data_IF_771831306897
#
_entry.id   IF_771831306897
#
_cell.length_a   1.000
_cell.length_b   1.000
_cell.length_c   1.000
_cell.angle_alpha   90.00
_cell.angle_beta   90.00
_cell.angle_gamma   90.00
#
_symmetry.space_group_name_H-M   'P 1'
#
loop_
_entity.id
_entity.type
_entity.pdbx_description
1 polymer ?
#
# COMPACT_ATOMS: atom_id res chain seq x y z
N UNK A 1 26.65 29.92 -1.65
CA UNK A 1 25.26 30.39 -1.96
C UNK A 1 24.95 31.86 -1.92
N UNK A 2 26.23 32.88 -1.48
CA UNK A 2 26.43 34.10 -1.98
C UNK A 2 26.51 34.07 -2.96
N UNK A 3 27.44 33.56 -4.06
CA UNK A 3 27.37 33.50 -5.66
C UNK A 3 26.06 33.47 -6.45
N UNK A 4 25.07 32.81 -5.67
CA UNK A 4 23.65 32.07 -5.63
C UNK A 4 23.05 33.75 -5.59
N UNK A 5 22.77 34.58 -4.40
CA UNK A 5 22.10 35.50 -4.56
C UNK A 5 22.44 36.70 -5.18
N UNK A 6 24.03 37.47 -5.16
CA UNK A 6 24.41 37.88 -5.47
C UNK A 6 24.03 38.04 -7.13
N UNK A 7 23.40 37.04 -7.87
CA UNK A 7 23.23 37.37 -9.21
C UNK A 7 21.73 37.59 -9.25
N UNK A 8 20.92 37.88 -8.36
CA UNK A 8 19.62 38.49 -8.32
C UNK A 8 19.82 39.95 -8.25
N UNK A 9 18.68 40.05 -9.48
CA UNK A 9 18.77 41.81 -9.46
C UNK A 9 18.33 42.65 -8.53
N UNK A 10 18.88 43.25 -7.89
CA UNK A 10 19.08 44.01 -6.33
C UNK A 10 19.14 43.47 -5.28
N UNK A 11 19.99 42.38 -5.33
CA UNK A 11 21.05 41.81 -4.24
C UNK A 11 22.79 41.60 -4.35
N UNK A 12 23.18 42.89 -5.49
CA UNK A 12 24.28 42.43 -5.77
C UNK A 12 25.49 42.95 -4.70
N UNK A 13 24.98 43.23 -3.58
CA UNK A 13 25.74 43.40 -2.37
C UNK A 13 25.26 43.28 -1.13
N UNK A 14 24.34 41.94 -1.11
CA UNK A 14 23.64 41.43 0.10
C UNK A 14 24.87 40.63 0.29
N UNK A 15 24.84 40.82 2.04
CA UNK A 15 25.67 40.52 2.83
C UNK A 15 25.02 39.16 3.65
N UNK A 16 25.64 38.26 4.10
CA UNK A 16 24.90 37.25 4.63
C UNK A 16 24.93 37.45 6.10
N UNK A 17 24.18 37.57 6.88
CA UNK A 17 24.24 37.85 8.18
C UNK A 17 24.26 36.29 9.26
N UNK A 18 23.80 35.17 8.56
CA UNK A 18 24.17 33.80 8.53
C UNK A 18 23.80 33.10 7.42
N UNK A 19 24.65 32.28 6.98
CA UNK A 19 24.32 31.21 5.84
C UNK A 19 23.06 29.99 6.17
N UNK A 20 22.41 29.84 5.09
CA UNK A 20 22.10 29.09 5.33
C UNK A 20 22.73 27.25 5.33
N UNK A 21 22.34 26.06 5.96
CA UNK A 21 22.59 24.91 6.12
C UNK A 21 21.89 24.14 5.33
N UNK A 22 23.45 22.89 4.81
CA UNK A 22 22.83 21.74 4.02
C UNK A 22 22.94 20.74 5.14
N UNK A 23 22.18 19.62 5.19
CA UNK A 23 22.32 18.36 5.85
C UNK A 23 22.40 17.44 4.46
N UNK A 24 23.51 16.76 4.64
CA UNK A 24 24.08 15.54 3.71
C UNK A 24 23.74 14.35 4.38
N UNK A 25 23.08 13.42 3.69
CA UNK A 25 22.65 11.96 4.06
C UNK A 25 23.25 10.91 3.36
N UNK A 26 23.90 9.96 3.80
CA UNK A 26 24.57 9.01 3.26
C UNK A 26 23.34 8.05 2.11
N UNK A 27 23.39 7.62 1.29
CA UNK A 27 22.26 7.02 0.34
C UNK A 27 22.88 6.07 -0.08
N UNK A 28 22.09 4.88 0.25
CA UNK A 28 22.30 3.53 -0.35
C UNK A 28 21.26 3.23 -1.07
N UNK A 29 21.53 2.69 -2.83
CA UNK A 29 20.20 2.65 -3.18
C UNK A 29 19.62 1.34 -2.87
N UNK A 30 18.03 1.66 -2.55
CA UNK A 30 17.42 0.97 -2.39
C UNK A 30 17.37 -0.47 -3.26
N UNK A 31 17.59 -1.00 -4.19
CA UNK A 31 17.10 -1.69 -5.18
C UNK A 31 18.56 -2.91 -4.84
N UNK A 32 19.37 -2.80 -4.13
CA UNK A 32 19.98 -3.63 -3.12
C UNK A 32 19.34 -4.52 -1.93
N UNK A 33 17.80 -3.96 -1.88
CA UNK A 33 17.51 -4.24 -0.50
C UNK A 33 16.61 -5.54 -0.67
N UNK A 34 16.11 -6.48 -0.29
CA UNK A 34 14.71 -7.65 -0.50
C UNK A 34 13.59 -6.79 0.00
N UNK A 35 12.14 -7.43 -0.33
CA UNK A 35 11.20 -6.78 0.20
C UNK A 35 11.23 -6.89 1.68
N UNK A 36 12.00 -7.30 2.18
CA UNK A 36 12.33 -7.38 4.25
C UNK A 36 12.77 -6.26 4.25
N UNK A 37 13.58 -5.39 3.26
CA UNK A 37 14.45 -4.31 3.41
C UNK A 37 15.63 -4.93 4.12
N UNK A 38 16.13 -6.05 3.91
CA UNK A 38 17.64 -6.94 4.14
C UNK A 38 17.92 -6.72 2.73
N UNK A 39 19.58 -6.55 3.47
CA UNK A 39 20.63 -6.59 1.92
C UNK A 39 20.72 -7.77 0.97
N UNK A 40 20.56 -7.11 -0.17
CA UNK A 40 20.94 -8.61 -0.79
C UNK A 40 22.16 -9.27 -0.80
N UNK A 41 23.16 -8.50 -0.18
CA UNK A 41 24.81 -8.95 -0.03
C UNK A 41 25.41 -9.00 1.22
N UNK A 42 24.72 -8.69 2.11
CA UNK A 42 25.30 -8.72 3.52
C UNK A 42 23.57 -9.60 4.44
N UNK A 43 23.82 -10.73 4.87
CA UNK A 43 22.94 -11.21 5.43
C UNK A 43 23.03 -11.33 6.83
N UNK A 44 21.29 -10.30 7.24
CA UNK A 44 21.39 -9.91 8.77
C UNK A 44 21.58 -8.09 8.46
N UNK A 45 22.03 -7.73 7.77
CA UNK A 45 22.12 -5.92 7.67
C UNK A 45 20.93 -5.66 7.19
N UNK A 46 20.04 -4.48 7.42
CA UNK A 46 18.60 -4.18 6.82
C UNK A 46 19.14 -2.45 7.10
N UNK A 47 18.17 -1.40 6.45
CA UNK A 47 18.42 -0.38 5.90
C UNK A 47 16.70 -0.01 5.86
N UNK A 48 16.68 1.72 6.62
CA UNK A 48 15.75 2.28 7.22
C UNK A 48 15.44 3.62 7.20
N UNK A 49 14.91 3.95 6.57
CA UNK A 49 14.64 5.48 6.49
C UNK A 49 15.81 6.48 5.68
N UNK A 50 16.09 7.55 6.12
CA UNK A 50 17.14 8.24 5.11
C UNK A 50 17.96 7.54 3.76
N UNK A 51 19.01 6.70 4.90
CA UNK A 51 19.56 6.17 3.91
C UNK A 51 19.05 5.49 2.72
N UNK A 52 17.72 4.95 2.36
CA UNK A 52 16.86 4.57 1.72
C UNK A 52 16.47 6.08 0.47
N UNK A 53 16.93 6.68 1.22
CA UNK A 53 16.12 8.00 -0.33
C UNK A 53 14.93 8.53 0.47
N UNK A 54 14.16 8.22 1.17
CA UNK A 54 12.66 8.62 1.70
C UNK A 54 13.68 9.64 3.01
N UNK A 55 12.81 10.97 2.78
CA UNK A 55 12.91 12.71 3.73
C UNK A 55 11.72 12.01 4.53
N UNK A 56 10.91 11.91 4.33
CA UNK A 56 9.32 11.74 5.32
C UNK A 56 9.66 10.83 7.06
N UNK A 57 9.03 11.33 7.99
CA UNK A 57 8.90 10.62 9.00
C UNK A 57 8.52 9.21 9.21
N UNK A 58 7.06 9.20 8.16
CA UNK A 58 5.94 8.20 8.66
C UNK A 58 6.78 7.09 7.74
N UNK A 59 7.82 7.47 6.33
CA UNK A 59 8.03 6.62 5.97
C UNK A 59 9.61 5.83 6.37
N UNK A 60 10.29 6.80 7.41
CA UNK A 60 11.09 6.02 7.93
C UNK A 60 10.42 5.06 9.06
N UNK A 61 9.65 5.46 9.83
CA UNK A 61 9.23 4.98 10.93
C UNK A 61 8.44 3.45 10.15
N UNK A 62 7.92 3.65 8.96
CA UNK A 62 7.56 2.25 8.50
C UNK A 62 8.42 1.48 8.00
N UNK A 63 9.64 1.78 7.32
CA UNK A 63 10.86 1.07 7.14
C UNK A 63 11.05 0.26 8.46
N UNK A 64 11.68 1.40 9.54
CA UNK A 64 12.23 0.71 10.63
C UNK A 64 11.13 -0.48 11.69
N UNK A 65 9.72 -0.05 11.40
CA UNK A 65 8.86 -0.90 11.93
C UNK A 65 8.67 -2.72 11.36
N UNK A 66 9.02 -2.34 9.84
CA UNK A 66 9.36 -3.82 8.60
C UNK A 66 10.67 -4.52 9.01
N UNK A 67 11.74 -3.81 8.94
CA UNK A 67 13.01 -4.04 9.09
C UNK A 67 13.18 -5.02 11.16
N UNK A 68 12.56 -4.06 11.92
CA UNK A 68 13.02 -4.55 13.22
C UNK A 68 11.76 -5.90 12.93
N UNK A 69 10.65 -5.98 12.82
CA UNK A 69 9.75 -6.98 12.85
C UNK A 69 10.49 -8.15 11.84
N UNK A 70 10.88 -8.31 10.67
CA UNK A 70 11.70 -9.30 9.68
C UNK A 70 13.17 -9.48 10.49
N UNK A 71 14.02 -8.93 11.18
CA UNK A 71 14.70 -9.03 11.58
C UNK A 71 15.18 -10.14 13.19
N UNK A 72 13.32 -9.62 13.75
CA UNK A 72 13.24 -10.57 14.90
C UNK A 72 12.60 -11.90 13.95
N UNK A 73 11.99 -12.11 12.76
CA UNK A 73 11.34 -13.24 12.73
C UNK A 73 12.45 -14.09 11.81
N UNK A 74 13.59 -13.45 11.50
CA UNK A 74 14.53 -13.90 10.64
C UNK A 74 15.26 -14.43 12.09
N UNK A 75 15.63 -14.18 13.39
CA UNK A 75 16.27 -14.60 14.28
C UNK A 75 15.47 -16.13 15.24
N UNK A 76 14.17 -16.13 15.04
CA UNK A 76 13.16 -16.63 15.50
C UNK A 76 13.29 -17.96 14.33
N UNK A 77 13.66 -17.79 13.54
CA UNK A 77 13.47 -18.84 11.60
C UNK A 77 12.38 -18.79 11.63
N UNK A 78 11.39 -17.47 11.50
CA UNK A 78 9.99 -17.78 11.18
C UNK A 78 9.75 -16.91 9.76
N UNK A 79 8.85 -17.30 8.95
CA UNK A 79 8.62 -16.76 7.74
C UNK A 79 9.06 -15.08 7.69
N UNK A 80 9.41 -14.45 6.58
CA UNK A 80 9.29 -12.54 6.89
C UNK A 80 7.77 -12.38 6.50
N UNK A 81 7.77 -11.38 7.73
CA UNK A 81 6.36 -10.38 6.83
C UNK A 81 6.78 -9.67 5.98
N UNK A 82 6.10 -10.12 4.69
CA UNK A 82 5.89 -9.27 3.51
C UNK A 82 4.66 -8.86 3.36
N UNK A 83 5.38 -7.06 3.12
CA UNK A 83 3.63 -6.26 2.85
C UNK A 83 3.59 -6.15 1.52
N UNK A 84 2.55 -6.43 0.47
CA UNK A 84 2.79 -6.42 -1.21
C UNK A 84 1.75 -5.14 -1.36
N UNK A 85 1.71 -4.24 -2.50
CA UNK A 85 1.32 -3.28 -2.88
C UNK A 85 -0.51 -3.32 -2.94
N UNK A 86 -1.48 -4.04 -2.83
CA UNK A 86 -2.39 -4.44 -2.49
C UNK A 86 -2.55 -4.64 -1.26
N UNK A 87 -1.96 -4.65 -0.03
CA UNK A 87 -2.40 -5.03 1.52
C UNK A 87 -1.76 -3.68 2.15
N UNK A 88 -0.93 -3.08 2.02
CA UNK A 88 -0.96 -1.64 2.35
C UNK A 88 0.17 -0.36 1.56
N UNK A 89 -0.03 0.59 1.99
CA UNK A 89 0.98 1.82 1.63
C UNK A 89 2.38 1.87 1.64
N UNK A 90 2.37 0.87 3.14
CA UNK A 90 4.01 0.32 3.14
C UNK A 90 4.67 -0.41 2.42
N UNK A 91 3.68 -1.52 2.02
CA UNK A 91 3.63 -2.58 0.38
C UNK A 91 4.22 -1.54 -0.23
N UNK A 92 3.34 -0.76 -0.91
CA UNK A 92 4.02 0.19 -2.15
C UNK A 92 5.60 0.70 -1.79
N UNK A 93 5.27 1.59 -0.81
CA UNK A 93 6.63 2.12 -0.51
C UNK A 93 7.82 1.22 -0.77
N UNK A 94 7.70 0.11 -0.44
CA UNK A 94 9.11 -0.75 -0.08
C UNK A 94 9.43 -1.27 -1.50
N UNK A 95 8.34 -1.66 -2.43
CA UNK A 95 8.21 -2.24 -3.54
C UNK A 95 8.74 -0.61 -4.49
N UNK A 96 7.97 0.00 -4.64
CA UNK A 96 8.66 1.64 -5.51
C UNK A 96 9.97 1.63 -4.60
N UNK A 97 10.54 1.46 -4.02
CA UNK A 97 11.74 1.82 -3.74
C UNK A 97 13.12 0.61 -3.62
N UNK A 98 12.51 -0.40 -4.10
CA UNK A 98 13.85 -1.42 -3.98
C UNK A 98 13.13 -2.46 -6.24
N UNK A 99 12.42 -1.29 -6.47
CA UNK A 99 11.90 -1.68 -8.18
C UNK A 99 12.72 -0.43 -8.83
N UNK A 100 11.76 0.54 -8.38
CA UNK A 100 12.00 2.23 -8.99
C UNK A 100 13.52 2.56 -8.72
N UNK A 101 14.30 2.91 -9.78
CA UNK A 101 15.75 3.29 -9.20
C UNK A 101 15.47 5.00 -9.65
N UNK A 102 14.64 5.54 -7.95
CA UNK A 102 14.58 7.00 -7.97
C UNK A 102 15.68 7.23 -7.74
N UNK A 103 15.96 8.93 -8.26
CA UNK A 103 17.41 9.29 -7.57
C UNK A 103 16.62 10.42 -7.29
N UNK A 104 15.74 10.63 -6.81
CA UNK A 104 15.31 12.16 -6.14
C UNK A 104 14.70 11.79 -4.55
N UNK A 105 15.02 12.35 -3.84
CA UNK A 105 14.20 12.00 -2.57
C UNK A 105 12.61 11.27 -2.72
N UNK A 106 12.64 10.05 -2.21
CA UNK A 106 10.70 9.31 -1.86
C UNK A 106 9.86 10.03 -1.14
N UNK A 107 8.89 10.25 -1.78
CA UNK A 107 7.86 10.53 -0.46
C UNK A 107 6.12 9.78 -0.88
N UNK A 108 5.66 9.17 0.03
CA UNK A 108 4.66 8.30 -0.17
C UNK A 108 3.52 9.20 -0.34
N UNK A 109 2.94 9.30 -1.37
CA UNK A 109 2.12 9.98 -2.21
C UNK A 109 0.67 9.01 -2.12
N UNK A 110 -0.84 9.14 -2.43
CA UNK A 110 -1.73 8.61 -2.76
C UNK A 110 -1.88 8.21 -4.01
N UNK A 111 -1.11 9.05 -4.66
CA UNK A 111 -1.13 8.74 -6.31
C UNK A 111 -0.07 7.30 -6.42
N UNK A 112 0.46 7.23 -5.63
CA UNK A 112 1.48 5.69 -5.71
C UNK A 112 0.61 4.77 -6.26
N UNK A 113 -0.56 4.55 -5.26
CA UNK A 113 -0.84 3.84 -4.54
C UNK A 113 -2.00 3.13 -5.96
N UNK A 114 -2.05 2.19 -6.98
CA UNK A 114 -3.31 1.50 -7.76
C UNK A 114 -4.46 1.77 -7.01
N UNK A 115 -3.90 0.88 -5.71
CA UNK A 115 -5.21 0.36 -5.27
C UNK A 115 -6.05 0.82 -4.16
N UNK A 116 -5.63 2.58 -4.45
CA UNK A 116 -6.21 3.36 -2.95
C UNK A 116 -7.51 3.32 -2.54
N UNK A 117 -8.51 2.90 -3.31
CA UNK A 117 -9.99 2.81 -2.81
C UNK A 117 -9.70 1.28 -1.85
N UNK A 118 -8.55 0.44 -2.09
CA UNK A 118 -8.54 -0.85 -1.05
C UNK A 118 -8.27 -0.98 0.13
N UNK A 119 -7.57 0.58 -0.05
CA UNK A 119 -6.22 0.42 1.15
C UNK A 119 -6.51 1.94 2.26
N UNK A 120 -7.76 2.19 2.78
CA UNK A 120 -8.69 2.85 3.27
C UNK A 120 -7.51 2.81 4.44
N UNK A 121 -7.73 3.33 5.49
CA UNK A 121 -7.21 3.34 6.90
C UNK A 121 -8.49 2.60 7.85
N UNK A 122 -9.66 2.98 7.20
CA UNK A 122 -10.76 2.26 7.99
C UNK A 122 -10.75 0.95 7.96
N UNK A 123 -10.10 0.01 6.94
CA UNK A 123 -10.51 -1.02 6.22
C UNK A 123 -8.99 -1.53 7.03
N UNK A 124 -8.41 -0.98 7.48
CA UNK A 124 -6.99 -1.69 8.03
C UNK A 124 -6.90 -2.36 8.56
N UNK A 125 -7.27 -2.99 10.15
CA UNK A 125 -7.61 -4.50 10.68
C UNK A 125 -8.11 -5.54 10.24
N UNK A 126 -9.25 -5.12 8.71
CA UNK A 126 -9.41 -6.83 7.59
C UNK A 126 -8.20 -6.52 6.89
N UNK A 127 -7.23 -6.19 6.37
CA UNK A 127 -6.13 -6.23 5.25
C UNK A 127 -4.83 -6.90 6.38
N UNK A 128 -4.74 -6.31 7.82
CA UNK A 128 -3.03 -6.41 7.91
C UNK A 128 -3.04 -7.42 9.52
N UNK A 129 -4.51 -7.58 10.20
CA UNK A 129 -4.73 -8.11 11.29
C UNK A 129 -4.10 -9.67 11.63
N UNK A 130 -4.25 -10.57 10.23
CA UNK A 130 -3.74 -11.65 10.35
C UNK A 130 -2.27 -11.26 10.12
N UNK A 131 -1.72 -10.79 9.28
CA UNK A 131 -0.13 -10.30 9.12
C UNK A 131 0.06 -10.20 10.65
N UNK A 132 -0.09 -9.06 11.49
CA UNK A 132 0.32 -8.54 12.63
C UNK A 132 0.28 -10.03 14.20
N UNK A 133 -0.58 -10.84 13.57
CA UNK A 133 -0.81 -11.87 14.58
C UNK A 133 0.34 -12.93 14.00
N UNK A 134 0.46 -13.05 12.93
CA UNK A 134 1.55 -14.16 12.45
C UNK A 134 2.75 -13.61 12.57
N UNK A 135 3.10 -12.57 12.62
CA UNK A 135 4.61 -11.85 13.04
C UNK A 135 4.53 -11.61 14.44
N UNK A 136 3.42 -11.75 15.25
CA UNK A 136 3.78 -11.56 16.54
C UNK A 136 3.41 -10.11 17.04
N UNK A 137 2.99 -8.92 16.20
CA UNK A 137 3.30 -7.51 16.51
C UNK A 137 2.07 -7.03 17.41
N UNK A 138 1.32 -7.87 17.50
CA UNK A 138 -0.28 -7.41 18.42
C UNK A 138 -0.50 -8.06 19.82
N UNK A 139 -0.67 -7.45 20.71
CA UNK A 139 -1.16 -7.84 21.63
C UNK A 139 -2.56 -8.24 21.67
N UNK A 140 -2.60 -9.38 22.93
CA UNK A 140 -3.75 -10.05 22.71
C UNK A 140 -4.85 -9.27 23.07
N UNK A 141 -4.96 -7.94 23.41
CA UNK A 141 -6.08 -7.16 23.96
C UNK A 141 -6.83 -6.36 23.10
N UNK A 142 -5.67 -6.18 22.36
CA UNK A 142 -5.63 -5.33 20.89
C UNK A 142 -6.08 -6.38 19.97
N UNK A 143 -5.71 -6.70 19.63
CA UNK A 143 -6.43 -8.32 18.83
C UNK A 143 -7.92 -8.66 18.84
N UNK A 144 -8.07 -9.03 19.81
CA UNK A 144 -9.58 -9.32 20.29
C UNK A 144 -9.81 -8.24 20.29
N UNK A 145 -10.21 -6.82 20.56
CA UNK A 145 -10.72 -5.66 19.88
C UNK A 145 -10.78 -5.59 18.73
N UNK A 146 -9.79 -6.04 17.62
CA UNK A 146 -10.03 -5.27 16.08
C UNK A 146 -10.93 -6.69 15.71
N UNK A 147 -10.42 -7.87 15.72
CA UNK A 147 -11.49 -9.06 15.33
C UNK A 147 -13.00 -9.03 15.58
N UNK A 148 -13.33 -8.45 16.76
CA UNK A 148 -14.85 -7.99 17.39
C UNK A 148 -15.52 -6.61 16.25
N UNK A 149 -14.33 -6.13 15.94
CA UNK A 149 -14.88 -4.98 15.06
C UNK A 149 -15.02 -5.41 13.32
N UNK A 150 -14.06 -6.42 13.05
CA UNK A 150 -14.38 -6.95 12.19
C UNK A 150 -15.15 -7.46 11.59
N UNK A 151 -15.88 -8.45 13.14
CA UNK A 151 -16.60 -9.26 12.62
C UNK A 151 -18.22 -8.25 12.67
N UNK A 152 -18.32 -7.42 13.88
CA UNK A 152 -19.57 -6.37 13.36
C UNK A 152 -19.33 -5.87 12.06
N UNK A 153 -18.27 -5.36 11.50
CA UNK A 153 -18.70 -4.54 10.29
C UNK A 153 -19.36 -5.79 9.50
N UNK A 154 -19.16 -6.94 9.35
CA UNK A 154 -19.37 -8.33 8.06
C UNK A 154 -20.75 -8.39 8.46
N UNK A 155 -20.92 -8.65 9.97
CA UNK A 155 -22.92 -8.44 10.23
C UNK A 155 -23.90 -7.44 10.04
N UNK A 156 -23.43 -5.76 10.31
CA UNK A 156 -23.64 -4.92 9.52
C UNK A 156 -23.77 -4.64 8.10
N UNK A 157 -22.72 -5.28 7.25
CA UNK A 157 -23.08 -5.31 5.97
C UNK A 157 -24.06 -6.58 5.97
N UNK A 158 -24.26 -7.40 6.19
CA UNK A 158 -25.18 -8.75 6.32
C UNK A 158 -26.61 -8.01 6.46
N UNK A 159 -26.25 -7.17 7.21
CA UNK A 159 -28.04 -6.72 8.10
C UNK A 159 -28.57 -5.49 7.13
N UNK A 160 -27.57 -4.99 6.23
CA UNK A 160 -27.61 -4.20 5.27
C UNK A 160 -28.33 -5.13 3.74
N UNK A 161 -28.45 -6.01 3.59
CA UNK A 161 -29.07 -7.15 2.85
C UNK A 161 -31.11 -6.89 3.27
N UNK A 162 -31.12 -6.73 4.06
CA UNK A 162 -32.99 -6.50 4.53
C UNK A 162 -33.54 -5.26 4.05
N UNK A 163 -34.28 -5.29 3.86
CA UNK A 163 -35.61 -4.76 2.74
C UNK A 163 -36.17 -3.41 3.67
N UNK A 164 -35.78 -2.19 3.50
CA UNK A 164 -36.38 -1.06 4.04
C UNK A 164 -37.62 -0.62 2.75
N UNK A 165 -38.47 -0.05 3.59
CA UNK A 165 -39.94 0.63 2.60
C UNK A 165 -39.38 2.30 2.33
N UNK A 166 -40.24 2.23 1.42
CA UNK A 166 -40.30 3.75 1.32
C UNK A 166 -40.66 4.74 2.19
N UNK A 167 -41.68 4.29 3.12
CA UNK A 167 -41.52 5.43 3.96
C UNK A 167 -40.95 5.57 5.46
N UNK A 168 -39.90 4.39 5.29
CA UNK A 168 -38.80 4.76 6.25
C UNK A 168 -37.28 5.00 6.09
N UNK A 169 -37.46 5.73 4.76
CA UNK A 169 -36.30 6.37 4.38
C UNK A 169 -36.72 7.56 3.33
N UNK A 170 -35.79 9.21 3.79
CA UNK A 170 -36.48 10.10 2.91
C UNK A 170 -35.30 10.17 2.03
N UNK A 171 -35.51 10.44 0.61
CA UNK A 171 -34.69 10.25 -0.33
C UNK A 171 -35.10 11.40 -1.76
N UNK A 172 -34.32 11.92 -1.98
CA UNK A 172 -34.63 13.14 -3.28
C UNK A 172 -35.28 11.70 -4.52
N UNK A 173 -35.31 11.00 -5.12
CA UNK A 173 -36.56 10.50 -5.01
C UNK A 173 -37.08 9.17 -4.72
N UNK A 174 -38.16 9.35 -4.61
CA UNK A 174 -38.86 8.84 -3.52
C UNK A 174 -38.92 7.23 -4.22
N UNK A 175 -38.96 5.88 -3.16
CA UNK A 175 -39.09 4.51 -3.62
C UNK A 175 -40.30 4.47 -4.25
N UNK A 176 -40.17 3.71 -5.14
CA UNK A 176 -41.72 2.58 -6.03
C UNK A 176 -41.97 1.50 -4.97
N UNK A 177 -40.98 0.81 -4.31
CA UNK A 177 -41.25 -0.26 -3.49
C UNK A 177 -39.83 -0.69 -2.70
N UNK A 178 -40.42 -1.61 -1.72
CA UNK A 178 -38.65 -1.90 -0.39
C UNK A 178 -38.15 -2.61 -1.63
N UNK A 179 -36.84 -1.54 -0.84
CA UNK A 179 -35.46 -2.49 -2.37
C UNK A 179 -34.59 -2.80 -0.75
N UNK A 180 -33.48 -3.24 -0.63
CA UNK A 180 -32.35 -3.81 0.25
C UNK A 180 -31.54 -2.45 1.04
N UNK A 181 -31.59 -2.16 2.30
CA UNK A 181 -30.82 -1.32 2.44
C UNK A 181 -29.69 -0.80 1.87
N UNK A 182 -28.86 -1.58 1.12
CA UNK A 182 -27.36 -1.49 1.16
C UNK A 182 -27.73 -0.38 -0.65
N UNK A 183 -28.80 -0.95 -1.35
CA UNK A 183 -29.17 -0.26 -3.01
C UNK A 183 -29.48 1.05 -2.38
N UNK A 184 -30.25 1.33 -1.57
CA UNK A 184 -30.83 2.86 -0.60
C UNK A 184 -29.35 3.89 -0.46
N UNK A 185 -28.51 2.90 0.09
CA UNK A 185 -26.84 3.28 0.34
C UNK A 185 -26.06 3.80 -0.85
N UNK A 186 -26.19 3.13 -1.98
CA UNK A 186 -25.90 3.52 -3.09
C UNK A 186 -26.04 4.94 -3.71
N UNK A 187 -27.10 5.72 -3.31
CA UNK A 187 -27.11 7.04 -3.42
C UNK A 187 -26.69 7.47 -2.48
N UNK A 188 -26.18 8.98 -2.78
CA UNK A 188 -25.06 9.82 -2.31
C UNK A 188 -25.78 10.45 -1.33
N UNK A 189 -27.24 10.91 -1.00
CA UNK A 189 -27.61 11.27 -0.10
C UNK A 189 -27.97 10.74 1.00
N UNK A 190 -27.34 9.43 1.30
CA UNK A 190 -28.09 8.36 2.09
C UNK A 190 -26.84 7.93 2.98
N UNK A 191 -26.89 8.08 3.97
CA UNK A 191 -25.91 7.51 5.04
C UNK A 191 -26.85 6.60 6.28
N UNK A 192 -25.55 5.63 6.58
CA UNK A 192 -26.06 4.78 7.55
C UNK A 192 -26.78 5.12 8.97
N UNK A 193 -26.37 6.14 9.34
CA UNK A 193 -26.70 6.79 10.32
C UNK A 193 -28.22 7.19 10.03
N UNK A 194 -28.89 7.75 8.80
CA UNK A 194 -30.17 8.21 8.12
C UNK A 194 -31.23 6.91 7.69
N UNK A 195 -30.58 5.72 8.21
CA UNK A 195 -31.54 4.63 8.27
C UNK A 195 -32.23 4.11 9.56
N UNK A 196 -33.27 3.51 9.81
CA UNK A 196 -34.05 2.83 10.86
C UNK A 196 -33.07 1.91 11.26
N UNK A 197 -33.11 2.46 12.98
CA UNK A 197 -32.38 2.36 14.18
C UNK A 197 -31.81 0.32 14.09
N UNK A 198 -33.13 -0.30 13.26
CA UNK A 198 -32.86 -1.73 13.62
C UNK A 198 -31.33 -2.01 12.64
N UNK A 199 -31.11 -0.70 11.72
CA UNK A 199 -29.57 -1.19 11.20
C UNK A 199 -28.75 -0.85 11.50
N UNK A 200 -28.62 -0.17 12.82
CA UNK A 200 -27.85 0.68 13.89
C UNK A 200 -27.48 -0.26 15.62
N UNK A 201 -27.36 -1.78 15.28
CA UNK A 201 -27.81 -2.52 16.37
C UNK A 201 -26.16 -2.18 17.25
N UNK A 202 -24.81 -1.99 16.50
CA UNK A 202 -23.40 -1.30 17.04
C UNK A 202 -23.08 -0.50 18.01
N UNK A 203 -24.04 0.13 18.54
CA UNK A 203 -23.65 1.34 19.08
C UNK A 203 -23.13 1.35 20.91
N UNK A 204 -23.01 -0.63 20.85
CA UNK A 204 -23.18 -0.33 22.57
C UNK A 204 -22.01 -0.89 22.90
N UNK A 205 -20.51 -0.67 22.91
CA UNK A 205 -19.83 -1.45 23.36
C UNK A 205 -18.19 -1.16 22.65
N UNK A 206 -18.19 -0.28 21.90
CA UNK A 206 -16.96 0.61 21.22
C UNK A 206 -16.50 2.13 21.94
N UNK A 207 -15.64 2.08 21.55
CA UNK A 207 -15.45 3.68 21.64
C UNK A 207 -15.61 4.74 20.27
N UNK A 208 -16.50 5.44 20.32
CA UNK A 208 -17.32 6.01 18.46
C UNK A 208 -16.11 6.05 18.10
N UNK A 209 -14.95 6.82 18.09
CA UNK A 209 -14.43 7.03 16.62
C UNK A 209 -13.98 5.22 16.04
N UNK A 210 -14.33 3.94 16.58
CA UNK A 210 -14.49 3.17 16.36
C UNK A 210 -15.48 2.64 14.95
N UNK A 211 -16.36 3.44 15.85
CA UNK A 211 -17.73 2.81 15.16
C UNK A 211 -18.17 3.81 13.76
N UNK A 212 -17.56 4.80 14.24
CA UNK A 212 -17.65 5.92 13.27
C UNK A 212 -16.71 5.49 11.88
N UNK A 213 -15.62 5.13 12.52
CA UNK A 213 -14.37 4.04 11.32
C UNK A 213 -15.18 2.91 10.44
N UNK A 214 -16.04 2.47 11.23
CA UNK A 214 -16.82 0.78 10.54
C UNK A 214 -17.95 1.69 9.70
N UNK A 215 -18.24 2.94 10.24
CA UNK A 215 -19.63 3.50 9.07
C UNK A 215 -19.29 3.84 8.33
N UNK A 216 -18.25 4.30 8.34
CA UNK A 216 -17.49 5.01 7.13
C UNK A 216 -16.88 3.86 6.04
N UNK A 217 -16.35 2.95 6.80
CA UNK A 217 -15.87 2.33 5.84
C UNK A 217 -16.87 1.21 4.56
N UNK A 218 -18.05 0.37 5.76
CA UNK A 218 -19.26 0.31 5.12
C UNK A 218 -19.95 1.09 4.12
N UNK A 219 -19.86 2.42 4.48
CA UNK A 219 -20.48 3.18 3.35
C UNK A 219 -19.85 3.02 2.07
N UNK A 220 -18.58 3.20 2.37
CA UNK A 220 -17.50 3.40 1.00
C UNK A 220 -17.27 2.37 0.25
N UNK A 221 -17.15 1.01 0.90
CA UNK A 221 -17.65 -0.33 0.46
C UNK A 221 -18.84 -0.43 -0.52
N UNK A 222 -19.88 0.40 -0.27
CA UNK A 222 -21.16 0.16 -0.90
C UNK A 222 -20.94 1.32 -2.08
N UNK A 223 -21.26 2.32 -1.59
CA UNK A 223 -20.84 3.22 -2.47
C UNK A 223 -19.54 3.30 -3.51
N UNK A 224 -18.92 2.49 -3.49
CA UNK A 224 -17.67 2.27 -4.20
C UNK A 224 -17.42 1.21 -4.95
N UNK A 225 -18.72 -0.14 -4.48
CA UNK A 225 -18.65 -1.48 -5.31
C UNK A 225 -18.64 -1.64 -6.31
N UNK A 226 -18.58 -0.96 -7.50
CA UNK A 226 -18.35 -1.10 -8.36
C UNK A 226 -16.28 -0.78 -8.96
N UNK A 227 -16.70 0.41 -8.35
CA UNK A 227 -14.75 0.63 -8.72
C UNK A 227 -13.93 -0.86 -7.70
N UNK A 228 -14.01 -1.01 -6.23
CA UNK A 228 -13.85 -1.61 -6.04
C UNK A 228 -13.41 -2.95 -6.31
N UNK A 229 -14.87 -3.79 -7.02
CA UNK A 229 -14.94 -5.02 -8.10
C UNK A 229 -13.80 -5.16 -8.94
N UNK A 230 -13.47 -4.00 -9.63
CA UNK A 230 -13.04 -3.98 -10.32
C UNK A 230 -11.49 -4.05 -10.71
N UNK A 231 -11.13 -2.98 -9.16
CA UNK A 231 -9.23 -2.85 -8.62
C UNK A 231 -9.40 -4.64 -8.07
N UNK A 232 -9.99 -5.62 -7.62
CA UNK A 232 -10.17 -6.87 -7.25
C UNK A 232 -9.33 -7.86 -8.34
N UNK A 233 -9.92 -7.50 -9.25
CA UNK A 233 -9.56 -8.36 -11.03
C UNK A 233 -8.38 -7.57 -11.04
N UNK A 234 -8.18 -6.65 -10.87
CA UNK A 234 -6.73 -6.37 -11.76
C UNK A 234 -5.68 -6.35 -10.51
N UNK A 235 -6.02 -6.72 -9.15
CA UNK A 235 -5.30 -7.37 -8.08
C UNK A 235 -5.03 -8.69 -8.24
N UNK A 236 -5.89 -9.83 -8.81
CA UNK A 236 -6.11 -11.04 -8.94
C UNK A 236 -4.70 -11.12 -10.29
N UNK A 237 -4.67 -9.90 -10.74
CA UNK A 237 -3.79 -9.88 -12.61
C UNK A 237 -2.55 -9.90 -11.73
N UNK A 238 -2.75 -8.91 -11.24
CA UNK A 238 -1.43 -8.40 -10.44
C UNK A 238 -0.39 -10.12 -10.09
N UNK A 239 -1.21 -10.42 -8.93
CA UNK A 239 -1.28 -11.46 -8.25
C UNK A 239 -0.40 -12.57 -9.06
N UNK A 240 -0.67 -13.17 -10.19
CA UNK A 240 -0.60 -13.98 -11.04
C UNK A 240 0.57 -13.66 -11.28
N UNK A 241 1.22 -12.35 -11.67
CA UNK A 241 2.53 -12.20 -12.30
C UNK A 241 3.86 -12.15 -11.38
N UNK A 242 2.97 -11.98 -9.64
CA UNK A 242 3.56 -12.03 -8.82
C UNK A 242 4.40 -13.54 -7.99
N UNK A 243 3.16 -13.95 -8.49
CA UNK A 243 3.70 -15.61 -8.55
C UNK A 243 4.43 -16.40 -9.22
N UNK A 244 4.85 -15.80 -10.20
CA UNK A 244 5.80 -16.27 -11.48
C UNK A 244 7.82 -15.48 -10.82
N UNK A 245 8.09 -16.13 -9.76
CA UNK A 245 9.28 -16.36 -9.30
C UNK A 245 10.53 -16.55 -9.92
N UNK A 246 11.61 -15.07 -10.08
CA UNK A 246 12.72 -14.91 -10.54
C UNK A 246 14.47 -15.32 -10.19
N UNK A 247 14.71 -16.04 -10.74
CA UNK A 247 16.12 -16.50 -10.05
C UNK A 247 16.97 -15.05 -9.77
N UNK A 248 17.78 -15.54 -8.52
CA UNK A 248 18.59 -14.07 -8.42
C UNK A 248 19.93 -13.91 -9.19
N UNK A 249 20.11 -15.67 -9.89
CA UNK A 249 21.47 -15.74 -10.33
C UNK A 249 20.98 -15.63 -12.39
N UNK A 250 19.92 -15.27 -12.86
CA UNK A 250 19.54 -15.53 -14.27
C UNK A 250 20.34 -14.65 -14.78
N UNK A 251 20.98 -14.89 -15.44
CA UNK A 251 21.79 -14.69 -16.76
C UNK A 251 20.54 -13.61 -18.01
N UNK A 252 20.21 -12.70 -18.25
CA UNK A 252 19.54 -12.15 -18.87
C UNK A 252 19.91 -12.19 -19.95
N UNK A 253 20.83 -11.37 -19.88
CA UNK A 253 22.12 -11.44 -21.55
C UNK A 253 21.95 -12.68 -22.45
N UNK A 254 21.57 -14.01 -21.78
CA UNK A 254 21.79 -15.11 -22.66
C UNK A 254 19.82 -15.06 -22.75
N UNK A 255 19.13 -14.52 -23.13
CA UNK A 255 17.65 -14.26 -23.30
C UNK A 255 17.88 -13.49 -24.37
N UNK A 256 17.36 -14.18 -25.41
CA UNK A 256 17.35 -13.73 -27.02
C UNK A 256 16.18 -12.89 -27.17
N UNK A 257 16.22 -11.60 -27.51
CA UNK A 257 14.52 -10.62 -27.87
C UNK A 257 14.80 -9.69 -26.57
N UNK A 258 15.27 -9.58 -25.78
CA UNK A 258 15.29 -8.83 -24.47
C UNK A 258 16.47 -7.58 -25.26
N UNK A 259 15.73 -6.69 -24.78
CA UNK A 259 16.57 -5.02 -25.25
C UNK A 259 17.33 -4.71 -24.72
N UNK A 260 18.69 -4.10 -24.79
CA UNK A 260 20.00 -3.82 -24.21
C UNK A 260 19.27 -3.17 -22.57
N UNK A 261 18.27 -2.22 -22.81
CA UNK A 261 17.67 -1.49 -21.93
C UNK A 261 17.55 -2.40 -20.53
N UNK A 262 16.39 -3.17 -20.70
CA UNK A 262 15.46 -4.54 -20.15
C UNK A 262 16.97 -5.02 -19.43
N UNK A 263 17.80 -5.73 -20.50
CA UNK A 263 18.74 -6.67 -19.59
C UNK A 263 19.79 -6.07 -18.91
N UNK A 264 20.29 -4.26 -18.61
CA UNK A 264 20.56 -3.36 -18.17
C UNK A 264 20.48 -3.62 -16.76
N UNK A 265 18.81 -3.50 -16.52
CA UNK A 265 18.17 -3.01 -15.53
C UNK A 265 17.86 -4.09 -14.54
N UNK A 266 17.45 -5.21 -15.16
CA UNK A 266 17.01 -6.48 -14.99
C UNK A 266 18.18 -7.32 -13.72
N UNK A 267 19.40 -7.36 -14.62
CA UNK A 267 20.63 -7.23 -14.25
C UNK A 267 21.05 -6.36 -12.95
N UNK A 268 20.99 -5.03 -12.81
CA UNK A 268 20.92 -4.19 -11.94
C UNK A 268 20.59 -4.50 -10.43
N UNK A 269 18.65 -4.88 -10.77
CA UNK A 269 17.77 -4.41 -9.65
C UNK A 269 17.72 -6.12 -9.33
N UNK A 270 17.48 -6.94 -10.16
CA UNK A 270 17.66 -8.32 -9.73
C UNK A 270 15.64 -9.26 -9.33
N UNK A 271 15.08 -8.54 -9.64
CA UNK A 271 13.73 -8.45 -9.49
C UNK A 271 12.92 -9.90 -8.85
N UNK A 272 12.52 -9.95 -7.43
CA UNK A 272 12.03 -11.39 -7.38
C UNK A 272 10.99 -12.25 -8.00
N UNK A 273 10.40 -11.61 -8.70
CA UNK A 273 9.24 -11.74 -9.29
C UNK A 273 9.32 -11.03 -10.95
N UNK A 274 8.07 -11.76 -11.64
CA UNK A 274 7.37 -10.94 -13.18
C UNK A 274 6.77 -10.15 -12.48
N UNK A 275 6.27 -9.41 -11.64
CA UNK A 275 5.24 -8.01 -10.97
C UNK A 275 6.23 -7.54 -11.13
N UNK A 276 7.75 -7.36 -10.34
CA UNK A 276 8.45 -6.65 -9.69
C UNK A 276 9.34 -6.05 -11.48
N UNK A 277 9.82 -7.17 -12.27
CA UNK A 277 10.34 -6.83 -13.28
C UNK A 277 9.17 -5.66 -14.23
N UNK A 278 7.84 -5.88 -14.35
CA UNK A 278 6.97 -5.07 -14.93
C UNK A 278 6.90 -3.65 -14.70
N UNK A 279 7.49 -3.51 -12.96
CA UNK A 279 7.46 -2.07 -12.10
C UNK A 279 8.69 -1.13 -12.93
N UNK A 280 10.07 -2.18 -12.81
CA UNK A 280 10.86 -1.57 -13.43
C UNK A 280 11.10 -0.66 -14.73
N UNK A 281 11.04 1.00 -14.17
CA UNK A 281 11.15 1.30 -14.96
C UNK A 281 12.18 1.59 -16.18
N UNK A 282 11.71 1.77 -17.75
CA UNK A 282 11.99 1.91 -19.20
C UNK A 282 11.57 -0.30 -19.44
N UNK A 283 11.62 -0.76 -18.13
CA UNK A 283 11.11 -2.04 -18.94
C UNK A 283 9.64 -2.28 -19.72
N UNK A 284 9.37 -3.15 -21.04
CA UNK A 284 8.14 -2.57 -21.70
C UNK A 284 7.81 -3.77 -21.76
N UNK A 285 6.38 -3.96 -22.28
CA UNK A 285 5.19 -5.05 -22.30
C UNK A 285 6.00 -6.04 -23.26
N UNK A 286 6.82 -5.94 -24.12
CA UNK A 286 7.23 -6.64 -24.86
C UNK A 286 8.53 -7.50 -24.22
N UNK A 287 9.18 -6.83 -23.52
CA UNK A 287 10.27 -7.44 -22.61
C UNK A 287 9.85 -8.56 -21.30
N UNK A 288 8.45 -8.02 -21.14
CA UNK A 288 7.93 -8.76 -20.30
C UNK A 288 7.47 -10.40 -20.78
N UNK A 289 6.67 -9.91 -21.99
CA UNK A 289 6.52 -11.10 -23.15
C UNK A 289 7.50 -12.29 -23.24
N UNK A 290 8.53 -11.50 -23.47
CA UNK A 290 9.98 -12.55 -23.66
C UNK A 290 10.32 -13.28 -22.82
N UNK A 291 10.41 -12.63 -21.60
CA UNK A 291 10.42 -12.96 -19.93
C UNK A 291 9.85 -14.17 -19.41
N UNK A 292 8.47 -14.14 -19.96
CA UNK A 292 7.30 -14.70 -19.53
C UNK A 292 7.44 -16.50 -20.43
N UNK A 293 7.73 -15.94 -22.00
CA UNK A 293 7.97 -17.52 -22.70
C UNK A 293 9.52 -18.14 -22.52
N UNK A 294 10.45 -17.33 -21.78
CA UNK A 294 11.74 -17.96 -21.56
C UNK A 294 11.74 -18.31 -20.02
N UNK A 295 10.64 -18.03 -19.56
CA UNK A 295 10.19 -18.79 -17.99
C UNK A 295 9.32 -20.42 -18.00
N UNK A 296 8.65 -20.39 -19.21
CA UNK A 296 8.40 -21.48 -19.32
C UNK A 296 9.19 -22.92 -20.05
N UNK A 297 10.33 -22.72 -20.15
CA UNK A 297 10.81 -23.61 -21.15
C UNK A 297 12.09 -24.08 -19.73
#
# INVERSE_FOLDING_TARGET
QVDYLQKINGLERVEFFRPGYAIEYDFFPPSQLKNTLESKNVGGLYFAGQMNGTSGYEEAAAQGLVCGINASLKILEKDPLILTRDSSYIGVMIDDLITKDTLEPYRMFTSRAEHRLSLRYSNTPERLLEKAKTCGSIKDSLNKTLSEVVERKQKLICGLSESIRPDEVSTSTPLSQSVPAKEVLKRGEVSILGLPERFLTYKEKHPRWLIDDVIYDVESEIKYEGYIKRSLVEIESMKKSEGVVLAQDKDYSSIPGLSSEAVEKLTKIKPENLGQAMRISGIKPSDISVLTINLRK
#
